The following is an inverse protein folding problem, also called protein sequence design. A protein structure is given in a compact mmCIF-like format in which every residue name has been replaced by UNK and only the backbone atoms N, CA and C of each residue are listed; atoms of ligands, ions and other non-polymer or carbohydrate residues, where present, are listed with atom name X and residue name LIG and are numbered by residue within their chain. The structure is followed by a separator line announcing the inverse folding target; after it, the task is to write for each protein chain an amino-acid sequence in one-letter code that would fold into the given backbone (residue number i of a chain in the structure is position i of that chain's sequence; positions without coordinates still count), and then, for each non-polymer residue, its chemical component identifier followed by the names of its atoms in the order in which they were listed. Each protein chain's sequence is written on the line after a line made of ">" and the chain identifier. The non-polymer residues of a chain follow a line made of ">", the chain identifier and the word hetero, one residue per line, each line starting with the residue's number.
data_IF_786515629673
#
_entry.id   IF_786515629673
#
_cell.length_a   1.000
_cell.length_b   1.000
_cell.length_c   1.000
_cell.angle_alpha   90.00
_cell.angle_beta   90.00
_cell.angle_gamma   90.00
#
_symmetry.space_group_name_H-M   'P 1'
#
loop_
_entity.id
_entity.type
_entity.pdbx_description
1 polymer ?
#
# COMPACT_ATOMS: atom_id res chain seq x y z
N UNK A 1 37.93 43.53 -7.99
CA UNK A 1 37.42 43.19 -6.77
C UNK A 1 35.87 43.23 -6.54
N UNK A 2 35.17 43.06 -8.07
CA UNK A 2 33.87 42.47 -7.90
C UNK A 2 33.28 40.83 -8.19
N UNK A 3 34.38 40.06 -8.54
CA UNK A 3 34.10 38.82 -8.63
C UNK A 3 34.51 37.62 -7.60
N UNK A 4 34.34 38.42 -6.32
CA UNK A 4 34.38 37.05 -5.28
C UNK A 4 32.92 37.42 -4.40
N UNK A 5 32.27 37.91 -4.45
CA UNK A 5 31.29 37.74 -3.90
C UNK A 5 29.84 37.18 -4.38
N UNK A 6 29.99 36.85 -5.93
CA UNK A 6 29.02 35.97 -6.45
C UNK A 6 29.46 34.18 -6.16
N UNK A 7 30.49 33.77 -5.74
CA UNK A 7 30.67 32.73 -4.97
C UNK A 7 30.39 32.12 -4.01
N UNK A 8 30.34 33.07 -3.00
CA UNK A 8 29.45 32.87 -1.39
C UNK A 8 28.04 32.66 -1.30
N UNK A 9 27.58 33.45 -2.40
CA UNK A 9 25.87 33.21 -2.25
C UNK A 9 25.50 31.86 -2.93
N UNK A 10 26.24 31.30 -3.68
CA UNK A 10 25.73 30.01 -4.02
C UNK A 10 25.77 28.32 -3.38
N UNK A 11 26.38 28.89 -2.13
CA UNK A 11 27.07 27.35 -1.23
C UNK A 11 26.02 27.35 0.31
N UNK A 12 24.83 28.89 0.23
CA UNK A 12 23.84 28.95 1.22
C UNK A 12 22.72 28.11 0.69
N UNK A 13 22.26 27.85 -0.24
CA UNK A 13 20.81 27.33 -0.82
C UNK A 13 21.28 25.63 -1.35
N UNK A 14 22.29 24.67 -0.57
CA UNK A 14 22.30 23.29 -0.77
C UNK A 14 22.84 22.66 0.54
N UNK A 15 21.98 23.31 1.30
CA UNK A 15 21.84 22.86 2.78
C UNK A 15 20.85 22.21 2.82
N UNK A 16 19.68 22.13 2.45
CA UNK A 16 18.30 21.48 3.52
C UNK A 16 17.66 20.11 2.53
N UNK A 17 18.86 19.59 2.18
CA UNK A 17 18.35 18.06 2.58
C UNK A 17 18.48 17.48 3.90
N UNK A 18 17.31 17.87 4.67
CA UNK A 18 16.90 17.40 5.87
C UNK A 18 16.91 15.95 5.50
N UNK A 19 17.29 15.20 6.74
CA UNK A 19 17.49 13.58 6.30
C UNK A 19 15.96 13.48 6.59
N UNK A 20 15.07 12.88 5.69
CA UNK A 20 13.77 12.79 5.65
C UNK A 20 13.27 12.14 7.30
N UNK A 21 12.53 12.26 7.95
CA UNK A 21 12.43 11.74 9.30
C UNK A 21 11.19 10.09 8.22
N UNK A 22 11.86 9.45 9.40
CA UNK A 22 11.45 7.82 8.89
C UNK A 22 9.74 8.16 8.62
N UNK A 23 9.77 7.62 7.45
CA UNK A 23 7.78 7.80 6.81
C UNK A 23 6.89 7.08 8.39
N UNK A 24 6.14 7.02 8.36
CA UNK A 24 4.74 6.92 9.62
C UNK A 24 4.64 5.90 7.92
N UNK A 25 4.50 4.57 8.33
CA UNK A 25 3.18 3.31 7.46
C UNK A 25 2.14 2.84 7.85
N UNK A 26 1.45 3.14 7.40
CA UNK A 26 -0.08 3.00 7.51
C UNK A 26 -0.86 1.77 6.24
N UNK A 27 -0.83 0.55 7.12
CA UNK A 27 -1.53 -0.65 6.23
C UNK A 27 -3.05 -0.85 6.70
N UNK A 28 -3.87 -1.08 5.56
CA UNK A 28 -5.40 -1.08 5.86
C UNK A 28 -5.76 -1.93 4.97
N UNK A 29 -6.24 -3.58 5.77
CA UNK A 29 -7.18 -4.21 4.57
C UNK A 29 -8.40 -4.36 4.47
N UNK A 30 -8.96 -4.14 3.53
CA UNK A 30 -10.13 -4.43 3.40
C UNK A 30 -10.97 -6.27 3.59
N UNK A 31 -11.62 -6.25 4.41
CA UNK A 31 -11.59 -7.71 4.41
C UNK A 31 -13.25 -7.95 3.63
N UNK A 32 -13.41 -8.61 2.07
CA UNK A 32 -14.42 -8.60 1.50
C UNK A 32 -14.53 -7.79 0.73
N UNK A 33 -14.24 -6.06 0.50
CA UNK A 33 -14.55 -5.15 0.25
C UNK A 33 -13.52 -5.14 -1.25
N UNK A 34 -14.47 -5.22 -2.17
CA UNK A 34 -14.38 -4.91 -3.67
C UNK A 34 -13.56 -3.74 -3.93
N UNK A 35 -13.54 -3.59 -5.57
CA UNK A 35 -12.93 -2.74 -6.14
C UNK A 35 -14.30 -1.33 -6.09
N UNK A 36 -15.32 -2.22 -6.27
CA UNK A 36 -16.42 -1.35 -6.77
C UNK A 36 -17.20 -0.30 -5.29
N UNK A 37 -16.64 -1.39 -3.95
CA UNK A 37 -17.04 -0.82 -3.54
C UNK A 37 -16.12 0.33 -2.79
N UNK A 38 -15.12 1.16 -3.63
CA UNK A 38 -14.52 2.31 -2.84
C UNK A 38 -14.65 3.16 -4.24
N UNK A 39 -15.26 4.08 -3.88
CA UNK A 39 -15.97 5.60 -4.42
C UNK A 39 -14.65 6.15 -5.09
N UNK A 40 -13.86 5.45 -4.88
CA UNK A 40 -12.21 6.66 -5.77
C UNK A 40 -12.67 6.16 -6.83
N UNK A 41 -12.68 3.83 -7.27
CA UNK A 41 -12.65 3.82 -8.68
C UNK A 41 -14.06 3.64 -9.33
N UNK A 42 -15.24 4.06 -8.82
CA UNK A 42 -16.24 3.71 -9.32
C UNK A 42 -17.43 5.31 -9.63
N UNK A 43 -16.43 6.04 -9.30
CA UNK A 43 -17.06 7.39 -8.64
C UNK A 43 -18.76 7.73 -8.25
N UNK A 44 -18.64 6.43 -7.27
CA UNK A 44 -20.05 6.01 -6.54
C UNK A 44 -20.94 5.53 -7.42
N UNK A 45 -20.42 4.83 -8.55
CA UNK A 45 -21.49 4.28 -9.42
C UNK A 45 -22.39 3.09 -8.67
N UNK A 46 -21.78 2.32 -7.50
CA UNK A 46 -22.58 1.42 -7.16
C UNK A 46 -23.25 1.98 -5.89
N UNK A 47 -23.30 3.17 -5.21
CA UNK A 47 -23.74 3.91 -4.46
C UNK A 47 -23.20 3.98 -3.30
N UNK A 48 -21.88 3.39 -3.24
CA UNK A 48 -20.92 3.53 -1.97
C UNK A 48 -20.12 4.89 -1.91
N UNK A 49 -19.66 5.55 -0.70
CA UNK A 49 -19.01 6.34 -0.35
C UNK A 49 -18.32 6.13 0.38
N UNK A 50 -16.70 6.51 0.28
CA UNK A 50 -15.78 6.55 0.90
C UNK A 50 -14.83 7.59 1.13
N UNK A 51 -15.49 8.76 1.84
CA UNK A 51 -14.76 10.19 1.73
C UNK A 51 -13.25 10.34 2.17
N UNK A 52 -13.45 9.54 3.10
CA UNK A 52 -11.72 9.01 3.83
C UNK A 52 -10.93 8.73 2.68
N UNK A 53 -11.63 7.58 2.48
CA UNK A 53 -10.27 6.73 1.34
C UNK A 53 -10.14 7.63 0.28
N UNK A 54 -11.13 8.25 -0.24
CA UNK A 54 -11.15 9.01 -1.62
C UNK A 54 -10.04 10.72 -1.41
N UNK A 55 -10.64 10.84 -0.40
CA UNK A 55 -9.26 12.26 0.23
C UNK A 55 -7.95 11.36 0.28
N UNK A 56 -7.27 10.91 0.43
CA UNK A 56 -6.06 9.97 0.44
C UNK A 56 -5.97 9.69 -0.67
N UNK A 57 -6.57 9.23 -1.82
CA UNK A 57 -6.47 8.93 -3.10
C UNK A 57 -6.41 10.48 -3.81
N UNK A 58 -6.69 11.41 -3.52
CA UNK A 58 -7.14 12.63 -4.21
C UNK A 58 -5.72 13.96 -3.95
N UNK A 59 -5.23 13.45 -2.39
CA UNK A 59 -4.22 13.97 -1.74
C UNK A 59 -2.98 13.41 -2.15
N UNK A 60 -2.98 12.45 -2.37
CA UNK A 60 -1.37 11.71 -2.60
C UNK A 60 -1.80 10.38 -3.86
N UNK A 61 -1.49 9.02 -4.21
CA UNK A 61 -2.17 8.34 -4.83
C UNK A 61 -2.60 7.69 -5.29
N UNK A 62 -3.21 7.34 -6.50
CA UNK A 62 -4.70 5.75 -6.70
C UNK A 62 -3.53 4.88 -7.64
N UNK A 63 -3.80 4.04 -7.16
CA UNK A 63 -3.14 2.64 -8.05
C UNK A 63 -4.02 2.34 -8.94
N UNK A 64 -4.18 2.53 -10.41
CA UNK A 64 -5.48 1.20 -11.41
C UNK A 64 -5.33 0.49 -11.85
N UNK A 65 -4.09 -0.12 -11.74
CA UNK A 65 -3.49 -1.77 -11.88
C UNK A 65 -2.84 -2.18 -10.64
N UNK A 66 -3.65 -2.18 -9.16
CA UNK A 66 -2.99 -2.90 -8.57
C UNK A 66 -3.65 -4.36 -7.98
N UNK A 67 -3.22 -5.46 -7.99
CA UNK A 67 -3.90 -6.31 -8.12
C UNK A 67 -3.73 -7.38 -6.33
N UNK A 68 -5.08 -7.43 -5.82
CA UNK A 68 -4.84 -8.56 -4.74
C UNK A 68 -5.39 -10.02 -4.98
N UNK A 69 -4.79 -10.83 -3.90
CA UNK A 69 -4.84 -12.39 -3.91
C UNK A 69 -6.69 -12.77 -4.22
N UNK A 70 -7.32 -13.67 -4.75
CA UNK A 70 -8.56 -14.04 -4.64
C UNK A 70 -9.31 -14.23 -3.57
N UNK A 71 -8.84 -14.28 -2.18
CA UNK A 71 -9.28 -14.90 -1.25
C UNK A 71 -8.54 -14.08 0.27
N UNK A 72 -9.42 -13.83 0.89
CA UNK A 72 -8.64 -13.55 2.19
C UNK A 72 -7.49 -14.10 3.30
N UNK A 73 -7.79 -15.67 3.14
CA UNK A 73 -6.63 -15.91 3.26
C UNK A 73 -5.30 -16.17 2.72
N UNK A 74 -5.65 -16.08 0.90
CA UNK A 74 -4.48 -16.16 0.36
C UNK A 74 -3.90 -14.49 0.27
N UNK A 75 -4.61 -13.45 0.69
CA UNK A 75 -4.19 -12.41 0.53
C UNK A 75 -3.56 -11.66 2.18
N UNK A 76 -3.82 -12.24 3.56
CA UNK A 76 -3.00 -12.21 4.80
C UNK A 76 -1.96 -12.75 4.22
N UNK A 77 -1.77 -14.64 3.97
CA UNK A 77 -0.47 -15.09 4.09
C UNK A 77 0.18 -14.88 3.12
N UNK A 78 0.35 -14.07 1.76
CA UNK A 78 1.14 -13.40 0.80
C UNK A 78 1.71 -11.89 2.08
N UNK A 79 1.06 -11.36 2.18
CA UNK A 79 1.34 -9.89 2.85
C UNK A 79 2.29 -9.76 4.19
N UNK A 80 1.80 -11.41 4.92
CA UNK A 80 2.95 -11.57 6.11
C UNK A 80 3.83 -11.99 5.84
N UNK A 81 3.61 -13.19 5.07
CA UNK A 81 4.82 -13.94 4.95
C UNK A 81 5.57 -13.58 3.98
N UNK A 82 5.57 -12.27 2.99
CA UNK A 82 6.08 -11.64 0.84
C UNK A 82 6.43 -12.86 0.63
N UNK A 83 5.11 -14.19 0.82
CA UNK A 83 5.38 -14.89 -0.28
C UNK A 83 4.16 -15.34 -1.09
N UNK A 84 4.13 -15.64 -2.48
CA UNK A 84 2.95 -15.74 -3.26
C UNK A 84 2.37 -17.00 -3.09
N UNK A 85 1.03 -17.22 -2.55
CA UNK A 85 0.37 -18.20 -2.64
C UNK A 85 0.45 -19.40 -2.91
N UNK A 86 1.12 -18.98 -4.72
CA UNK A 86 1.42 -20.42 -5.41
C UNK A 86 2.72 -21.40 -4.49
N UNK A 87 3.49 -20.71 -3.33
CA UNK A 87 4.27 -20.86 -2.95
C UNK A 87 4.07 -21.52 -1.35
N UNK A 88 3.11 -21.03 -0.89
CA UNK A 88 2.53 -21.21 0.66
C UNK A 88 1.13 -22.16 0.59
N UNK A 89 1.05 -22.58 -1.02
CA UNK A 89 -0.35 -23.27 -1.07
C UNK A 89 -1.59 -22.71 -0.53
N UNK A 90 -1.47 -21.63 -0.07
CA UNK A 90 -2.79 -20.94 0.78
C UNK A 90 -3.61 -19.74 0.05
N UNK A 91 -4.13 -20.67 -1.55
CA UNK A 91 -4.75 -20.33 -2.34
C UNK A 91 -6.24 -20.33 -2.11
N UNK A 92 -6.68 -20.16 -1.28
CA UNK A 92 -8.36 -20.59 -0.82
C UNK A 92 -8.16 -20.40 0.57
N UNK A 93 -9.84 -19.91 1.21
CA UNK A 93 -10.20 -19.91 2.69
C UNK A 93 -10.06 -21.47 2.90
N UNK A 94 -9.34 -21.26 4.27
CA UNK A 94 -9.31 -22.29 5.14
C UNK A 94 -10.58 -22.29 6.15
N UNK A 95 -11.43 -22.96 6.14
CA UNK A 95 -12.81 -23.44 7.28
C UNK A 95 -12.30 -23.75 8.48
N UNK A 96 -12.82 -23.68 9.86
CA UNK A 96 -12.58 -24.58 10.41
C UNK A 96 -12.60 -25.97 10.41
N UNK A 97 -11.49 -26.48 10.66
CA UNK A 97 -11.18 -27.71 10.97
C UNK A 97 -10.66 -28.06 9.85
N UNK A 98 -10.24 -27.44 8.62
CA UNK A 98 -9.97 -27.98 7.00
C UNK A 98 -8.39 -27.75 7.62
N UNK A 99 -7.90 -28.75 6.85
CA UNK A 99 -6.05 -29.10 6.81
C UNK A 99 -5.41 -27.87 6.05
N UNK A 100 -5.80 -27.11 5.93
CA UNK A 100 -5.28 -26.12 4.86
C UNK A 100 -4.69 -25.00 6.32
N UNK A 101 -3.73 -24.67 6.20
CA UNK A 101 -2.68 -23.56 6.81
C UNK A 101 -1.41 -23.65 6.61
N UNK A 102 -1.03 -22.56 7.74
CA UNK A 102 0.78 -22.46 7.60
C UNK A 102 1.47 -23.74 8.02
N UNK A 103 2.10 -23.59 6.63
CA UNK A 103 3.41 -25.14 7.49
C UNK A 103 4.41 -24.55 7.99
N UNK A 104 5.14 -25.30 8.59
CA UNK A 104 6.37 -25.18 9.34
C UNK A 104 7.48 -24.73 8.47
N UNK A 105 7.47 -25.05 7.65
CA UNK A 105 8.57 -24.19 6.25
C UNK A 105 8.07 -22.85 5.95
N UNK A 106 6.94 -22.57 6.00
CA UNK A 106 6.40 -21.18 5.48
C UNK A 106 6.80 -19.82 6.44
N UNK A 107 7.68 -19.21 6.94
CA UNK A 107 8.37 -17.93 7.43
C UNK A 107 7.05 -17.51 8.16
#
# INVERSE_FOLDING_TARGET
>A
MRRIFAALGLWALASTALAADKPNILVIWGDDVGQSNISRYTQGLVGYRTPNIDRIAEEGMTFTDYYGEQSCTAGRSSFITGQSVFRTGLSKVGLPGAELGMREEDP
#
